data_IF_813982144765
#
_entry.id   IF_813982144765
#
_cell.length_a   1.000
_cell.length_b   1.000
_cell.length_c   1.000
_cell.angle_alpha   90.00
_cell.angle_beta   90.00
_cell.angle_gamma   90.00
#
_symmetry.space_group_name_H-M   'P 1'
#
loop_
_entity.id
_entity.type
_entity.pdbx_description
1 polymer ?
#
# COMPACT_ATOMS: atom_id res chain seq x y z
N UNK A 1 -34.62 29.62 -2.54
CA UNK A 1 -34.02 29.54 -3.40
C UNK A 1 -32.93 28.55 -3.41
N UNK A 2 -32.17 28.48 -2.10
CA UNK A 2 -30.97 27.89 -1.02
C UNK A 2 -31.28 26.34 -1.74
N UNK A 3 -32.54 25.44 -1.77
CA UNK A 3 -32.44 24.07 -2.18
C UNK A 3 -32.34 23.51 -3.33
N UNK A 4 -32.49 24.30 -4.61
CA UNK A 4 -32.35 24.09 -5.81
C UNK A 4 -30.66 23.74 -6.53
N UNK A 5 -30.08 25.29 -5.85
CA UNK A 5 -28.69 25.57 -5.47
C UNK A 5 -27.76 23.95 -4.63
N UNK A 6 -28.27 23.93 -3.55
CA UNK A 6 -28.04 22.45 -2.67
C UNK A 6 -27.98 21.29 -3.56
N UNK A 7 -29.34 21.27 -4.06
CA UNK A 7 -29.40 19.94 -5.14
C UNK A 7 -28.49 19.67 -6.59
N UNK A 8 -28.04 20.68 -7.20
CA UNK A 8 -27.16 21.46 -7.77
C UNK A 8 -25.89 20.67 -7.60
N UNK A 9 -25.65 20.96 -6.51
CA UNK A 9 -24.11 20.67 -6.02
C UNK A 9 -23.78 19.33 -5.28
N UNK A 10 -25.16 18.86 -5.15
CA UNK A 10 -24.86 17.11 -4.96
C UNK A 10 -25.08 16.73 -6.07
N UNK A 11 -25.68 16.57 -7.02
CA UNK A 11 -25.73 16.36 -8.14
C UNK A 11 -24.24 16.17 -8.95
N UNK A 12 -23.44 17.47 -9.02
CA UNK A 12 -22.69 17.56 -9.72
C UNK A 12 -21.74 16.67 -9.08
N UNK A 13 -21.28 16.57 -7.64
CA UNK A 13 -20.02 16.25 -6.78
C UNK A 13 -20.73 14.74 -7.57
N UNK A 14 -21.95 14.01 -7.13
CA UNK A 14 -22.45 12.37 -7.37
C UNK A 14 -21.82 12.30 -8.84
N UNK A 15 -22.10 13.04 -10.03
CA UNK A 15 -21.31 12.83 -11.50
C UNK A 15 -20.02 12.91 -11.23
N UNK A 16 -19.08 13.68 -10.79
CA UNK A 16 -17.66 13.69 -10.43
C UNK A 16 -17.32 12.37 -9.49
N UNK A 17 -17.94 11.64 -8.76
CA UNK A 17 -17.34 10.89 -8.02
C UNK A 17 -18.18 9.57 -8.87
N UNK A 18 -18.66 9.51 -9.80
CA UNK A 18 -19.26 8.37 -10.54
C UNK A 18 -18.72 8.15 -11.43
N UNK A 19 -17.48 9.54 -12.23
CA UNK A 19 -16.86 9.66 -13.20
C UNK A 19 -15.40 9.12 -12.88
N UNK A 20 -14.84 9.52 -11.72
CA UNK A 20 -14.10 9.78 -11.20
C UNK A 20 -13.87 9.17 -9.46
N UNK A 21 -13.75 7.75 -9.66
CA UNK A 21 -13.69 6.94 -8.27
C UNK A 21 -12.47 7.07 -7.20
N UNK A 22 -12.79 7.70 -6.32
CA UNK A 22 -11.68 8.26 -5.26
C UNK A 22 -10.61 6.88 -4.97
N UNK A 23 -11.15 5.94 -5.54
CA UNK A 23 -10.56 4.64 -5.11
C UNK A 23 -8.93 4.49 -6.04
N UNK A 24 -9.28 4.69 -7.28
CA UNK A 24 -8.89 4.58 -8.52
C UNK A 24 -7.79 5.87 -8.64
N UNK A 25 -7.45 6.83 -7.59
CA UNK A 25 -6.18 7.65 -7.39
C UNK A 25 -5.44 7.28 -6.40
N UNK A 26 -5.58 6.21 -5.94
CA UNK A 26 -4.47 5.71 -4.95
C UNK A 26 -3.58 5.15 -5.41
N UNK A 27 -1.96 5.64 -4.78
CA UNK A 27 -1.14 5.49 -5.80
C UNK A 27 -0.96 3.63 -5.47
N UNK A 28 -0.40 3.13 -6.59
CA UNK A 28 -0.67 1.49 -6.81
C UNK A 28 1.33 0.79 -6.44
N UNK A 29 1.09 0.29 -5.38
CA UNK A 29 3.01 -0.86 -5.14
C UNK A 29 2.10 -1.94 -4.84
N UNK A 30 3.45 -2.70 -5.53
CA UNK A 30 3.51 -3.88 -5.86
C UNK A 30 4.46 -4.35 -4.42
N UNK A 31 3.82 -5.17 -3.43
CA UNK A 31 4.36 -5.89 -2.68
C UNK A 31 4.87 -7.40 -2.57
N UNK A 32 6.03 -7.76 -1.97
CA UNK A 32 6.23 -8.77 -2.31
C UNK A 32 6.30 -9.60 -0.96
N UNK A 33 5.32 -10.04 0.23
CA UNK A 33 5.71 -10.52 1.58
C UNK A 33 6.43 -11.68 1.83
N UNK A 34 7.86 -12.15 2.09
CA UNK A 34 8.06 -12.98 2.40
C UNK A 34 8.01 -13.47 4.51
N UNK A 35 8.09 -14.33 4.86
CA UNK A 35 7.87 -14.54 6.34
C UNK A 35 8.17 -16.30 6.61
N UNK A 36 8.90 -16.30 7.60
CA UNK A 36 9.20 -17.69 8.10
C UNK A 36 7.72 -18.49 9.09
N UNK A 37 7.22 -17.91 8.84
CA UNK A 37 5.81 -18.26 9.38
C UNK A 37 5.11 -18.83 8.30
N UNK A 38 3.70 -19.61 9.36
CA UNK A 38 2.84 -20.72 8.38
C UNK A 38 2.24 -19.62 7.05
N UNK A 39 1.59 -20.06 6.30
CA UNK A 39 0.53 -19.25 5.28
C UNK A 39 -0.41 -18.58 6.28
N UNK A 40 -0.84 -18.88 6.96
CA UNK A 40 -2.24 -18.09 7.04
C UNK A 40 -1.71 -16.85 8.20
N UNK A 41 -0.77 -17.04 8.71
CA UNK A 41 -0.41 -16.23 9.91
C UNK A 41 0.21 -15.07 8.65
N UNK A 42 0.87 -15.29 7.40
CA UNK A 42 1.64 -14.75 6.28
C UNK A 42 0.72 -13.69 5.57
N UNK A 43 -0.92 -13.96 5.23
CA UNK A 43 -2.12 -13.51 5.11
C UNK A 43 -2.51 -12.99 6.15
N UNK A 44 -2.77 -12.71 7.44
CA UNK A 44 -2.95 -12.42 8.30
C UNK A 44 -2.14 -11.04 8.20
N UNK A 45 -0.78 -11.13 7.93
CA UNK A 45 0.08 -9.68 7.64
C UNK A 45 -0.42 -8.89 6.55
N UNK A 46 -1.09 -9.73 5.48
CA UNK A 46 -0.91 -9.35 3.95
C UNK A 46 -2.65 -8.24 4.34
N UNK A 47 -3.77 -8.79 5.41
CA UNK A 47 -4.43 -8.05 5.25
C UNK A 47 -4.51 -6.87 6.70
N UNK A 48 -3.32 -6.88 7.65
CA UNK A 48 -3.43 -6.47 8.40
C UNK A 48 -2.86 -4.84 8.18
N UNK A 49 -2.16 -5.21 6.93
CA UNK A 49 -0.77 -4.00 6.26
C UNK A 49 -2.07 -3.19 4.98
N UNK A 50 -2.43 -4.30 4.55
CA UNK A 50 -3.81 -3.75 3.53
C UNK A 50 -4.69 -2.69 4.55
N UNK A 51 -5.06 -3.13 5.41
CA UNK A 51 -6.03 -2.78 6.12
C UNK A 51 -6.01 -1.23 6.73
N UNK A 52 -4.74 -1.30 7.33
CA UNK A 52 -3.68 0.12 8.11
C UNK A 52 -3.52 0.86 6.77
N UNK A 53 -3.58 0.54 5.34
CA UNK A 53 -3.22 1.63 4.59
C UNK A 53 -4.46 1.80 3.16
N UNK A 54 -5.37 1.14 3.55
CA UNK A 54 -6.66 1.14 2.20
C UNK A 54 -6.94 2.79 1.98
N UNK A 55 -7.03 3.61 2.73
CA UNK A 55 -7.24 4.92 2.25
C UNK A 55 -5.90 5.72 1.65
N UNK A 56 -4.81 5.20 1.99
CA UNK A 56 -3.70 6.06 1.42
C UNK A 56 -2.83 5.62 0.14
N UNK A 57 -2.91 4.04 0.20
CA UNK A 57 -2.46 3.48 -1.26
C UNK A 57 -3.16 2.42 -1.75
N UNK A 58 -3.13 1.66 -2.71
CA UNK A 58 -3.33 0.46 -3.28
C UNK A 58 -2.37 -0.43 -3.25
N UNK A 59 -2.25 -1.17 -2.40
CA UNK A 59 -0.84 -2.36 -1.86
C UNK A 59 -1.62 -3.47 -2.46
N UNK A 60 -0.38 -4.10 -3.74
CA UNK A 60 -1.18 -5.26 -4.13
C UNK A 60 0.00 -6.53 -3.81
N UNK A 61 -0.36 -7.19 -3.13
CA UNK A 61 0.89 -8.48 -2.85
C UNK A 61 0.60 -9.70 -3.64
N UNK A 62 2.27 -9.51 -4.34
CA UNK A 62 2.29 -10.95 -5.38
C UNK A 62 3.38 -11.42 -4.72
N UNK A 63 2.85 -12.31 -5.18
CA UNK A 63 4.32 -13.89 -4.91
C UNK A 63 5.42 -13.78 -6.00
N UNK A 64 5.47 -13.17 -6.84
CA UNK A 64 6.67 -12.77 -8.00
C UNK A 64 7.83 -11.91 -7.28
N UNK A 65 8.76 -12.02 -6.55
CA UNK A 65 10.05 -11.67 -5.80
C UNK A 65 10.20 -10.49 -6.88
N UNK A 66 10.55 -10.85 -8.27
CA UNK A 66 10.79 -10.00 -9.33
C UNK A 66 10.14 -8.92 -10.16
N UNK A 67 9.06 -9.20 -9.92
CA UNK A 67 8.24 -8.05 -10.24
C UNK A 67 7.49 -6.72 -9.21
N UNK A 68 8.17 -7.40 -7.81
CA UNK A 68 7.61 -6.37 -6.71
C UNK A 68 8.41 -4.75 -6.64
N UNK A 69 8.20 -4.21 -6.37
CA UNK A 69 8.82 -2.81 -5.73
C UNK A 69 9.35 -2.38 -4.61
N UNK A 70 8.48 -3.43 -3.42
CA UNK A 70 8.57 -2.95 -2.21
C UNK A 70 8.57 -5.19 -1.53
N UNK A 71 9.72 -5.32 -1.19
CA UNK A 71 9.94 -7.01 0.00
C UNK A 71 9.75 -5.96 1.25
N UNK A 72 9.13 -7.18 1.73
CA UNK A 72 8.43 -7.24 2.92
C UNK A 72 8.65 -8.35 4.08
N UNK A 73 9.94 -8.09 5.05
CA UNK A 73 9.60 -9.47 5.47
C UNK A 73 10.21 -9.39 6.98
N UNK A 74 9.49 -10.66 7.49
CA UNK A 74 9.50 -10.77 9.06
C UNK A 74 11.25 -11.15 9.28
N UNK A 75 11.91 -11.50 8.50
CA UNK A 75 13.36 -11.88 8.39
C UNK A 75 14.30 -11.20 7.95
N UNK A 76 15.91 -11.24 8.30
CA UNK A 76 16.65 -10.23 7.96
C UNK A 76 16.94 -10.90 6.27
N UNK A 77 16.38 -9.87 5.29
CA UNK A 77 16.66 -10.34 4.12
C UNK A 77 18.16 -9.40 3.25
N UNK A 78 18.49 -10.66 3.00
CA UNK A 78 20.28 -10.16 2.22
C UNK A 78 20.10 -8.65 0.80
N UNK A 79 20.66 -7.83 1.17
CA UNK A 79 20.24 -6.75 -0.33
C UNK A 79 20.84 -7.19 -1.47
N UNK A 80 22.00 -8.34 -1.38
CA UNK A 80 22.41 -8.58 -2.50
C UNK A 80 21.35 -9.24 -3.78
N UNK A 81 20.04 -9.79 -3.37
CA UNK A 81 19.44 -10.32 -4.33
C UNK A 81 18.07 -9.37 -4.46
N UNK A 82 18.54 -8.14 -3.95
CA UNK A 82 17.35 -7.13 -4.69
C UNK A 82 18.02 -6.37 -5.71
N UNK A 83 16.92 -6.12 -6.38
CA UNK A 83 17.03 -5.08 -7.84
C UNK A 83 17.39 -3.72 -7.14
N UNK A 84 18.20 -2.83 -8.47
CA UNK A 84 18.75 -1.48 -7.69
C UNK A 84 17.23 -0.61 -7.24
N UNK A 85 16.29 -0.61 -7.81
CA UNK A 85 14.99 -0.42 -7.94
C UNK A 85 13.76 -0.89 -6.50
N UNK A 86 14.07 -1.92 -6.25
CA UNK A 86 13.44 -2.35 -5.06
C UNK A 86 13.80 -1.85 -3.81
N UNK A 87 13.55 -2.04 -2.56
CA UNK A 87 13.38 -1.68 -1.52
C UNK A 87 13.09 -2.83 -0.58
N UNK A 88 13.56 -3.16 0.35
CA UNK A 88 13.39 -3.83 1.50
C UNK A 88 12.89 -3.60 2.94
N UNK A 89 12.60 -3.60 3.90
CA UNK A 89 11.70 -3.74 5.39
C UNK A 89 11.89 -5.04 5.88
N UNK A 90 12.62 -5.44 6.73
CA UNK A 90 12.30 -5.99 7.85
C UNK A 90 11.54 -5.89 8.93
N UNK A 91 9.77 -6.49 8.91
CA UNK A 91 9.18 -6.06 10.16
C UNK A 91 8.80 -7.50 10.80
N UNK A 92 8.40 -6.97 12.40
CA UNK A 92 8.07 -7.99 13.52
C UNK A 92 6.97 -9.11 12.60
N UNK A 93 6.84 -10.07 13.37
CA UNK A 93 5.42 -10.99 13.18
C UNK A 93 4.91 -10.58 13.72
N UNK A 94 4.93 -10.12 14.85
CA UNK A 94 3.98 -9.18 15.40
C UNK A 94 3.72 -7.48 15.45
N UNK A 95 3.27 -6.92 14.53
CA UNK A 95 2.73 -5.57 13.67
C UNK A 95 2.88 -5.12 14.78
N UNK A 96 4.03 -3.86 15.27
CA UNK A 96 3.64 -2.58 15.87
C UNK A 96 3.52 -1.46 15.01
N UNK A 97 3.20 -0.55 15.80
CA UNK A 97 3.29 0.57 15.43
C UNK A 97 4.52 1.39 14.54
N UNK A 98 5.41 0.99 15.47
CA UNK A 98 6.79 1.56 14.59
C UNK A 98 6.48 0.63 13.33
N UNK A 99 6.52 -0.39 13.17
CA UNK A 99 6.42 -1.16 11.80
C UNK A 99 5.85 -0.80 10.97
N UNK A 100 4.59 -0.19 11.10
CA UNK A 100 3.49 0.46 10.10
C UNK A 100 4.18 1.70 10.11
N UNK A 101 5.08 2.68 11.03
CA UNK A 101 5.85 3.96 10.90
C UNK A 101 6.46 3.69 9.16
N UNK A 102 7.41 2.77 9.90
CA UNK A 102 8.52 2.27 9.20
C UNK A 102 7.86 2.05 7.53
N UNK A 103 7.17 1.20 7.29
CA UNK A 103 6.21 0.78 5.97
C UNK A 103 6.11 1.94 5.18
N UNK A 104 4.79 2.64 6.72
CA UNK A 104 4.76 4.17 5.60
C UNK A 104 6.30 5.05 5.20
N UNK A 105 6.82 5.35 6.00
CA UNK A 105 8.24 5.94 5.54
C UNK A 105 8.82 5.75 4.00
N UNK A 106 8.58 4.01 3.83
CA UNK A 106 8.80 3.38 2.89
C UNK A 106 8.04 3.74 1.51
N UNK A 107 6.93 3.58 1.99
CA UNK A 107 5.89 3.84 0.83
C UNK A 107 6.17 5.32 -0.03
N UNK A 108 5.90 6.23 1.14
CA UNK A 108 6.26 7.94 0.69
C UNK A 108 7.75 8.25 -0.32
N UNK A 109 8.72 7.35 0.02
CA UNK A 109 9.90 7.20 -0.12
C UNK A 109 10.10 6.57 -1.77
N UNK A 110 9.33 5.94 -1.58
CA UNK A 110 8.58 5.17 -3.44
C UNK A 110 8.18 6.04 -4.23
N UNK A 111 7.23 6.63 -3.67
CA UNK A 111 6.28 7.42 -4.70
C UNK A 111 6.77 8.48 -4.61
N UNK A 112 7.80 9.19 -3.98
CA UNK A 112 8.24 10.48 -4.51
C UNK A 112 9.63 10.05 -5.17
N UNK A 113 10.31 9.32 -5.55
CA UNK A 113 11.54 8.54 -6.42
C UNK A 113 10.31 8.09 -7.82
N UNK A 114 9.41 7.75 -7.95
CA UNK A 114 9.00 7.45 -9.14
C UNK A 114 8.55 8.85 -9.95
N UNK A 115 7.85 10.01 -9.58
CA UNK A 115 8.28 11.49 -9.83
C UNK A 115 9.07 12.21 -10.45
N UNK A 116 9.88 11.25 -10.58
CA UNK A 116 10.95 12.47 -11.05
C UNK A 116 11.77 11.71 -12.06
#
# INVERSE_FOLDING_TARGET
MDEQHSYMRYLCLTICLAIFPLKDYLPEIKIHLTSDVDSAYKNYLKQAIALHFKNFYSLHFIDNFKQAEIIVSTLPFPNQYLTPSQKSLVIRAQLSEKDFGALEQLLKKHIKSGKS
#
